data_IF_211916970731
#
_entry.id   IF_211916970731
#
_cell.length_a   1.000
_cell.length_b   1.000
_cell.length_c   1.000
_cell.angle_alpha   90.00
_cell.angle_beta   90.00
_cell.angle_gamma   90.00
#
_symmetry.space_group_name_H-M   'P 1'
#
loop_
_entity.id
_entity.type
_entity.pdbx_description
1 polymer ?
#
# COMPACT_ATOMS: atom_id res chain seq x y z
N UNK A 1 -46.11 -20.10 -34.02
CA UNK A 1 -44.98 -20.12 -34.56
C UNK A 1 -44.46 -19.76 -33.38
N UNK A 2 -43.85 -18.31 -34.39
CA UNK A 2 -42.78 -17.21 -33.86
C UNK A 2 -43.36 -16.63 -32.16
N UNK A 3 -44.36 -16.54 -32.02
CA UNK A 3 -44.23 -15.97 -31.11
C UNK A 3 -44.56 -16.48 -29.58
N UNK A 4 -44.57 -17.96 -29.37
CA UNK A 4 -44.25 -19.01 -29.28
C UNK A 4 -42.74 -19.29 -28.77
N UNK A 5 -41.95 -18.90 -29.30
CA UNK A 5 -40.64 -19.28 -29.60
C UNK A 5 -40.01 -17.85 -29.03
N UNK A 6 -40.73 -16.79 -29.64
CA UNK A 6 -39.93 -15.74 -28.25
C UNK A 6 -40.28 -15.46 -27.34
N UNK A 7 -41.68 -16.17 -26.44
CA UNK A 7 -42.08 -16.32 -25.33
C UNK A 7 -41.02 -16.85 -24.47
N UNK A 8 -40.47 -18.18 -25.45
CA UNK A 8 -39.75 -18.94 -24.56
C UNK A 8 -38.47 -18.70 -24.43
N UNK A 9 -37.76 -17.83 -25.51
CA UNK A 9 -36.50 -17.09 -25.36
C UNK A 9 -36.76 -15.71 -24.14
N UNK A 10 -37.86 -15.18 -23.97
CA UNK A 10 -38.22 -13.98 -22.80
C UNK A 10 -38.29 -14.83 -21.72
N UNK A 11 -38.75 -16.14 -21.32
CA UNK A 11 -38.93 -17.41 -20.33
C UNK A 11 -37.68 -17.64 -19.84
N UNK A 12 -36.07 -17.59 -20.47
CA UNK A 12 -35.41 -17.91 -20.38
C UNK A 12 -34.20 -16.19 -19.99
N UNK A 13 -35.07 -15.68 -19.65
CA UNK A 13 -34.91 -14.62 -18.60
C UNK A 13 -34.61 -14.47 -17.94
N UNK A 14 -35.54 -15.67 -16.91
CA UNK A 14 -35.83 -16.02 -15.25
C UNK A 14 -34.32 -15.70 -14.63
N UNK A 15 -34.24 -14.43 -14.18
CA UNK A 15 -33.05 -14.22 -12.82
C UNK A 15 -32.21 -15.51 -12.60
N UNK A 16 -31.53 -16.25 -13.28
CA UNK A 16 -30.25 -16.65 -12.65
C UNK A 16 -29.65 -15.66 -11.43
N UNK A 17 -30.24 -16.19 -10.27
CA UNK A 17 -29.77 -15.47 -9.04
C UNK A 17 -28.17 -15.86 -9.08
N UNK A 18 -27.64 -14.75 -9.71
CA UNK A 18 -26.25 -15.24 -9.73
C UNK A 18 -25.30 -14.04 -8.52
N UNK A 19 -25.69 -14.51 -7.34
CA UNK A 19 -25.59 -14.01 -5.92
C UNK A 19 -24.28 -14.46 -5.55
N UNK A 20 -22.97 -13.45 -5.57
CA UNK A 20 -21.95 -13.63 -5.11
C UNK A 20 -22.16 -14.65 -3.88
N UNK A 21 -22.80 -14.10 -3.01
CA UNK A 21 -23.28 -14.90 -1.65
C UNK A 21 -23.77 -16.60 -1.48
N UNK A 22 -24.53 -16.53 -2.79
CA UNK A 22 -25.08 -18.19 -2.93
C UNK A 22 -23.59 -19.03 -3.11
N UNK A 23 -22.60 -18.08 -4.20
CA UNK A 23 -21.52 -19.15 -4.82
C UNK A 23 -20.65 -19.29 -3.48
N UNK A 24 -20.30 -18.15 -2.53
CA UNK A 24 -19.32 -18.38 -1.44
C UNK A 24 -20.27 -19.80 -0.54
N UNK A 25 -21.00 -19.55 -0.25
CA UNK A 25 -22.10 -20.34 0.67
C UNK A 25 -21.96 -21.88 0.32
N UNK A 26 -21.69 -22.57 -1.27
CA UNK A 26 -21.58 -23.71 -1.44
C UNK A 26 -19.76 -24.06 -1.90
N UNK A 27 -19.15 -23.00 -1.72
CA UNK A 27 -17.88 -23.15 -2.32
C UNK A 27 -17.36 -24.38 -1.37
N UNK A 28 -16.46 -25.47 -1.76
CA UNK A 28 -15.97 -25.59 -0.66
C UNK A 28 -14.81 -25.27 0.61
N UNK A 29 -14.33 -26.09 1.34
CA UNK A 29 -13.62 -25.33 2.64
C UNK A 29 -12.62 -24.47 2.03
N UNK A 30 -11.58 -25.40 1.33
CA UNK A 30 -10.53 -24.88 1.10
C UNK A 30 -10.19 -23.49 0.12
N UNK A 31 -11.60 -23.72 -1.04
CA UNK A 31 -11.77 -22.01 -1.58
C UNK A 31 -12.89 -21.26 -1.18
N UNK A 32 -12.90 -21.69 0.23
CA UNK A 32 -13.68 -20.12 0.74
C UNK A 32 -12.80 -19.53 2.32
N UNK A 33 -11.82 -20.48 2.31
CA UNK A 33 -11.00 -19.78 3.29
C UNK A 33 -9.82 -19.22 2.07
N UNK A 34 -9.56 -19.55 1.05
CA UNK A 34 -8.77 -18.80 -0.06
C UNK A 34 -10.00 -17.48 -0.14
N UNK A 35 -11.49 -17.30 -0.47
CA UNK A 35 -11.80 -15.91 -0.16
C UNK A 35 -11.80 -15.62 0.73
N UNK A 36 -11.73 -15.62 2.15
CA UNK A 36 -11.64 -14.59 3.16
C UNK A 36 -10.18 -14.54 3.47
N UNK A 37 -9.25 -14.96 2.94
CA UNK A 37 -8.00 -14.47 2.96
C UNK A 37 -8.00 -13.53 1.81
N UNK A 38 -8.25 -13.48 0.79
CA UNK A 38 -8.07 -12.51 -0.04
C UNK A 38 -8.97 -11.10 0.42
N UNK A 39 -10.05 -11.02 1.13
CA UNK A 39 -11.45 -10.38 1.25
C UNK A 39 -10.20 -9.49 2.51
N UNK A 40 -9.85 -10.31 3.49
CA UNK A 40 -9.07 -9.63 4.74
C UNK A 40 -7.93 -8.96 4.15
N UNK A 41 -6.89 -9.47 3.02
CA UNK A 41 -5.65 -9.02 2.70
C UNK A 41 -5.98 -7.56 1.91
N UNK A 42 -7.27 -7.46 0.68
CA UNK A 42 -7.98 -6.19 0.23
C UNK A 42 -8.35 -5.77 1.17
N UNK A 43 -8.88 -5.56 2.46
CA UNK A 43 -9.57 -4.83 3.45
C UNK A 43 -7.78 -4.06 4.18
N UNK A 44 -7.40 -4.81 4.72
CA UNK A 44 -6.12 -4.74 5.00
C UNK A 44 -5.22 -3.34 4.15
N UNK A 45 -4.91 -4.31 3.18
CA UNK A 45 -4.19 -3.30 1.84
C UNK A 45 -4.99 -1.49 1.35
N UNK A 46 -6.10 -1.39 0.96
CA UNK A 46 -7.35 -0.48 1.26
C UNK A 46 -6.68 0.72 2.63
N UNK A 47 -6.67 0.01 4.03
CA UNK A 47 -6.41 0.28 4.97
C UNK A 47 -4.98 1.11 5.08
N UNK A 48 -4.05 -0.01 4.39
CA UNK A 48 -2.33 0.70 4.31
C UNK A 48 -2.33 2.22 3.62
N UNK A 49 -3.62 1.85 2.09
CA UNK A 49 -3.48 2.79 0.84
C UNK A 49 -3.80 4.28 1.84
N UNK A 50 -4.67 4.33 2.39
CA UNK A 50 -5.72 5.30 3.15
C UNK A 50 -4.59 6.00 4.34
N UNK A 51 -3.93 5.20 4.49
CA UNK A 51 -3.24 5.92 5.72
C UNK A 51 -1.74 6.22 4.87
N UNK A 52 -1.12 5.60 4.06
CA UNK A 52 0.07 6.57 3.77
C UNK A 52 -0.65 7.69 2.94
N UNK A 53 -1.65 7.82 2.18
CA UNK A 53 -1.50 8.83 1.50
C UNK A 53 -2.21 9.81 2.34
N UNK A 54 -2.38 9.51 3.22
CA UNK A 54 -2.64 10.97 4.29
C UNK A 54 -0.89 11.25 5.19
N UNK A 55 -0.24 10.46 5.41
CA UNK A 55 0.22 10.92 5.21
C UNK A 55 1.53 11.57 4.82
N UNK A 56 1.85 11.23 3.38
CA UNK A 56 2.45 11.65 2.21
C UNK A 56 2.10 13.21 1.84
N UNK A 57 0.81 13.14 2.28
CA UNK A 57 0.04 14.72 2.42
C UNK A 57 0.36 15.68 2.87
N UNK A 58 0.38 15.20 4.62
CA UNK A 58 0.38 15.77 5.62
C UNK A 58 2.36 16.14 5.81
N UNK A 59 3.00 15.23 5.44
CA UNK A 59 4.55 15.73 5.60
C UNK A 59 4.80 16.01 4.23
N UNK A 60 4.05 16.58 2.96
CA UNK A 60 4.43 17.53 2.10
C UNK A 60 4.35 18.86 2.53
N UNK A 61 3.01 19.04 2.69
CA UNK A 61 2.73 20.24 3.59
C UNK A 61 3.25 21.07 4.92
N UNK A 62 3.33 20.24 5.74
CA UNK A 62 4.08 20.36 6.80
C UNK A 62 5.87 20.81 6.36
N UNK A 63 6.36 20.37 5.60
CA UNK A 63 7.94 20.16 4.86
C UNK A 63 7.62 21.58 4.36
N UNK A 64 6.96 21.56 3.46
CA UNK A 64 6.89 23.27 2.87
C UNK A 64 6.80 24.35 3.80
N UNK A 65 5.50 24.39 4.43
CA UNK A 65 5.27 25.10 5.77
C UNK A 65 6.58 25.61 6.66
N UNK A 66 7.51 24.51 7.13
CA UNK A 66 8.78 24.55 7.38
C UNK A 66 10.17 25.27 7.19
N UNK A 67 10.14 24.83 5.81
CA UNK A 67 11.18 25.36 4.94
C UNK A 67 10.39 27.03 4.22
N UNK A 68 9.72 26.93 3.89
CA UNK A 68 9.48 28.87 4.20
C UNK A 68 9.60 29.45 5.24
N UNK A 69 9.00 28.96 6.41
CA UNK A 69 9.23 29.76 8.17
C UNK A 69 10.92 29.56 7.92
N UNK A 70 11.51 28.73 7.73
CA UNK A 70 13.12 28.90 8.01
C UNK A 70 13.62 29.33 6.96
N UNK A 71 13.91 29.67 6.02
CA UNK A 71 14.19 31.12 5.31
C UNK A 71 14.28 32.43 5.11
N UNK A 72 13.27 32.58 6.17
CA UNK A 72 12.88 33.91 6.30
C UNK A 72 13.15 34.34 7.70
N UNK A 73 13.65 32.97 8.15
CA UNK A 73 13.76 33.05 9.77
C UNK A 73 15.41 33.88 9.81
N UNK A 74 15.66 34.36 11.11
CA UNK A 74 17.05 35.81 10.62
C UNK A 74 17.91 34.93 11.50
N UNK A 75 18.08 33.87 11.70
CA UNK A 75 19.06 32.96 11.87
C UNK A 75 18.62 31.39 12.35
N UNK A 76 19.48 30.91 11.96
CA UNK A 76 19.26 29.05 12.33
C UNK A 76 18.99 29.08 13.88
N UNK A 77 19.47 29.69 14.96
CA UNK A 77 19.35 29.41 16.31
C UNK A 77 17.90 30.17 16.68
N UNK A 78 17.20 30.85 16.51
CA UNK A 78 16.36 31.60 16.44
C UNK A 78 15.20 31.01 16.52
N UNK A 79 15.17 30.13 14.53
CA UNK A 79 14.14 29.73 14.09
C UNK A 79 14.22 28.10 15.28
N UNK A 80 15.11 27.67 15.39
CA UNK A 80 15.30 26.30 16.53
C UNK A 80 14.63 26.25 17.65
N UNK A 81 14.88 27.95 18.40
CA UNK A 81 14.07 27.94 19.72
C UNK A 81 12.39 28.33 19.22
N UNK A 82 12.25 28.60 18.30
CA UNK A 82 10.62 28.50 17.90
C UNK A 82 9.87 27.92 17.54
N UNK A 83 10.93 26.61 17.85
CA UNK A 83 10.37 25.36 16.85
C UNK A 83 9.94 24.37 18.15
N UNK A 84 8.22 23.92 18.25
CA UNK A 84 7.77 22.89 19.18
C UNK A 84 8.61 21.50 19.34
N UNK A 85 8.79 21.53 21.04
CA UNK A 85 9.56 20.43 21.18
C UNK A 85 9.39 18.78 21.02
N UNK A 86 8.09 18.87 20.53
CA UNK A 86 7.45 17.25 20.26
C UNK A 86 6.93 17.85 18.56
N UNK A 87 7.72 17.85 17.67
CA UNK A 87 7.11 17.89 16.47
C UNK A 87 7.03 16.19 15.75
N UNK A 88 5.97 16.49 15.10
CA UNK A 88 5.73 14.95 14.46
C UNK A 88 6.51 15.40 12.50
N UNK A 89 6.63 16.34 12.56
CA UNK A 89 7.05 16.71 11.51
C UNK A 89 8.62 16.12 10.93
N UNK A 90 9.00 15.39 9.91
CA UNK A 90 10.49 14.85 9.61
C UNK A 90 11.64 15.72 9.64
N UNK A 91 10.83 17.37 8.65
CA UNK A 91 12.13 17.94 8.75
C UNK A 91 12.45 18.46 9.63
N UNK A 92 11.38 19.10 10.04
CA UNK A 92 11.85 19.52 11.72
C UNK A 92 12.37 18.44 13.17
N UNK A 93 12.30 17.45 12.95
CA UNK A 93 13.43 16.39 13.44
C UNK A 93 14.82 16.38 12.88
N UNK A 94 14.99 16.32 11.68
CA UNK A 94 16.33 16.46 11.16
C UNK A 94 16.89 18.21 11.46
N UNK A 95 16.13 18.80 11.17
CA UNK A 95 16.78 20.19 11.79
C UNK A 95 16.93 19.99 12.92
N UNK A 96 16.23 20.29 13.95
CA UNK A 96 16.76 19.63 15.22
C UNK A 96 17.72 19.06 15.82
N UNK A 97 18.07 17.63 15.24
CA UNK A 97 19.48 16.95 15.71
C UNK A 97 20.18 17.40 14.65
N UNK A 98 20.26 18.21 13.81
CA UNK A 98 21.49 18.93 13.19
C UNK A 98 21.91 20.05 14.22
N UNK A 99 20.93 21.00 14.31
CA UNK A 99 21.37 22.10 15.31
C UNK A 99 21.98 21.80 16.65
N UNK A 100 21.18 20.75 16.99
CA UNK A 100 21.89 20.39 18.81
C UNK A 100 23.18 20.12 18.36
N UNK A 101 23.87 18.97 17.34
CA UNK A 101 25.20 19.06 16.76
C UNK A 101 25.88 20.19 16.73
N UNK A 102 25.46 21.32 15.60
CA UNK A 102 25.87 22.47 15.63
C UNK A 102 26.59 23.22 17.13
N UNK A 103 25.50 23.18 17.70
CA UNK A 103 25.69 23.54 19.35
C UNK A 103 27.02 23.24 19.59
N UNK A 104 26.88 21.65 19.76
CA UNK A 104 27.81 20.31 19.99
C UNK A 104 29.41 21.00 20.01
N UNK A 105 29.18 21.38 18.28
CA UNK A 105 30.77 21.23 17.68
C UNK A 105 30.94 22.73 17.33
N UNK A 106 30.65 23.69 18.05
CA UNK A 106 30.94 25.19 18.20
C UNK A 106 31.91 25.90 18.30
N UNK A 107 32.97 25.09 19.03
CA UNK A 107 34.25 25.00 19.71
C UNK A 107 34.89 24.32 18.64
N UNK A 108 34.72 23.69 18.06
CA UNK A 108 35.84 22.74 16.62
C UNK A 108 36.03 24.00 15.32
N UNK A 109 36.84 22.93 14.62
CA UNK A 109 36.89 23.68 12.98
C UNK A 109 35.73 23.54 12.28
N UNK A 110 35.47 24.42 11.26
CA UNK A 110 34.57 24.48 10.93
C UNK A 110 34.18 23.58 9.47
N UNK A 111 35.21 22.86 9.02
CA UNK A 111 35.53 21.68 8.03
C UNK A 111 35.01 20.52 9.44
N UNK A 112 35.22 20.53 10.53
CA UNK A 112 35.43 19.25 11.53
C UNK A 112 33.35 19.34 11.85
N UNK A 113 33.15 20.51 11.83
CA UNK A 113 31.87 20.84 12.36
C UNK A 113 30.98 20.54 11.12
N UNK A 114 30.91 21.21 9.90
CA UNK A 114 30.55 21.19 8.82
C UNK A 114 30.42 19.27 8.51
N UNK A 115 31.66 18.58 8.43
CA UNK A 115 31.49 17.00 8.37
C UNK A 115 30.71 16.29 9.55
N UNK A 116 30.70 16.76 11.07
CA UNK A 116 29.68 15.84 11.44
C UNK A 116 27.84 16.18 11.44
N UNK A 117 27.81 17.52 11.27
CA UNK A 117 26.76 18.05 11.01
C UNK A 117 26.32 17.39 9.89
N UNK A 118 26.71 17.10 8.53
CA UNK A 118 26.13 16.26 7.26
C UNK A 118 26.06 14.92 7.57
N UNK A 119 26.46 14.60 8.66
CA UNK A 119 26.58 12.65 8.97
C UNK A 119 25.67 12.53 9.84
N UNK A 120 25.31 13.32 10.90
CA UNK A 120 24.11 13.78 11.42
C UNK A 120 22.58 13.94 10.63
N UNK A 121 22.77 14.79 9.98
CA UNK A 121 21.48 14.79 8.72
C UNK A 121 21.31 13.48 7.77
N UNK A 122 22.37 12.78 7.56
CA UNK A 122 21.98 12.23 6.79
C UNK A 122 21.48 10.62 7.45
N UNK A 123 22.09 10.36 8.77
CA UNK A 123 21.59 9.26 9.66
C UNK A 123 20.08 9.62 9.82
N UNK A 124 19.58 11.03 10.21
CA UNK A 124 18.71 11.52 10.65
C UNK A 124 17.65 11.08 9.38
N UNK A 125 18.06 11.62 8.19
CA UNK A 125 17.08 11.40 7.00
C UNK A 125 16.42 10.03 6.70
N UNK A 126 17.76 9.45 6.78
CA UNK A 126 17.59 8.15 6.59
C UNK A 126 16.48 7.14 7.99
N UNK A 127 16.77 7.68 8.46
CA UNK A 127 15.99 7.20 10.09
C UNK A 127 14.38 7.78 9.68
N UNK A 128 14.12 8.79 9.44
CA UNK A 128 12.89 9.46 9.04
C UNK A 128 12.57 8.66 7.65
N UNK A 129 13.00 8.39 6.58
CA UNK A 129 12.74 7.77 5.63
C UNK A 129 12.54 6.64 5.93
N UNK A 130 12.73 5.57 6.66
CA UNK A 130 12.51 3.89 6.90
C UNK A 130 11.53 4.32 7.99
N UNK A 131 11.32 5.08 8.24
CA UNK A 131 9.90 5.66 9.48
C UNK A 131 8.50 5.17 8.17
N UNK A 132 8.96 6.42 7.35
CA UNK A 132 7.71 6.66 6.49
C UNK A 132 7.24 5.32 5.28
N UNK A 133 8.46 4.37 5.11
CA UNK A 133 8.32 3.24 4.20
C UNK A 133 7.67 2.24 5.37
N UNK A 134 7.92 2.45 6.21
CA UNK A 134 7.20 1.20 7.18
C UNK A 134 5.80 0.77 6.36
N UNK A 135 5.80 -0.61 6.59
CA UNK A 135 4.66 -1.17 6.28
C UNK A 135 4.45 -1.08 4.64
N UNK A 136 5.23 -0.51 4.12
CA UNK A 136 5.17 -0.95 2.45
C UNK A 136 5.74 -2.17 2.09
N UNK A 137 6.45 -2.76 2.88
CA UNK A 137 6.05 -4.79 2.64
C UNK A 137 5.14 -5.49 2.25
N UNK A 138 4.11 -5.06 2.78
CA UNK A 138 2.65 -5.61 3.04
C UNK A 138 2.33 -5.44 1.86
N UNK A 139 2.00 -4.06 1.04
CA UNK A 139 1.56 -4.03 -0.29
C UNK A 139 2.24 -4.87 -1.20
N UNK A 140 4.03 -4.80 -1.42
CA UNK A 140 4.69 -5.69 -2.28
C UNK A 140 4.06 -6.78 -2.22
N UNK A 141 3.94 -7.63 -0.90
CA UNK A 141 3.83 -8.88 -0.47
C UNK A 141 2.12 -8.94 -1.44
N UNK A 142 0.92 -8.04 -1.11
CA UNK A 142 -0.46 -8.52 -1.17
C UNK A 142 0.02 -8.66 -2.61
N UNK A 143 0.29 -7.51 -3.43
CA UNK A 143 0.53 -7.29 -4.92
C UNK A 143 1.24 -8.53 -5.42
N UNK A 144 2.00 -9.42 -5.26
CA UNK A 144 2.67 -10.32 -5.68
C UNK A 144 2.25 -11.12 -5.26
N UNK A 145 1.72 -12.02 -4.27
CA UNK A 145 0.95 -13.65 -4.04
C UNK A 145 -0.35 -13.35 -3.91
N UNK A 146 -1.21 -12.16 -4.14
CA UNK A 146 -2.85 -12.37 -3.87
C UNK A 146 -3.22 -12.85 -5.41
N UNK A 147 -2.55 -12.90 -6.85
CA UNK A 147 -3.01 -13.25 -7.87
C UNK A 147 -2.78 -15.16 -7.74
N UNK A 148 -1.78 -15.88 -6.98
CA UNK A 148 -1.14 -17.00 -7.17
C UNK A 148 -2.10 -17.59 -5.99
N UNK A 149 -2.32 -17.26 -4.96
CA UNK A 149 -3.47 -17.52 -3.94
C UNK A 149 -4.78 -17.51 -4.69
N UNK A 150 -5.35 -16.90 -5.49
CA UNK A 150 -6.36 -17.01 -5.93
C UNK A 150 -6.52 -18.05 -7.30
N UNK A 151 -5.42 -17.85 -7.93
CA UNK A 151 -5.21 -19.14 -8.64
C UNK A 151 -4.94 -20.32 -8.17
N UNK A 152 -4.44 -20.56 -6.61
CA UNK A 152 -4.33 -21.90 -6.34
C UNK A 152 -6.06 -21.95 -5.88
N UNK A 153 -6.91 -21.35 -5.55
CA UNK A 153 -8.64 -21.31 -5.10
C UNK A 153 -9.10 -22.05 -6.63
N UNK A 154 -8.69 -21.13 -7.58
CA UNK A 154 -9.08 -21.95 -9.00
C UNK A 154 -8.75 -23.49 -9.31
N UNK A 155 -7.43 -23.77 -8.69
CA UNK A 155 -6.94 -24.99 -9.58
C UNK A 155 -7.57 -26.04 -8.39
N UNK A 156 -8.13 -26.06 -7.05
CA UNK A 156 -8.62 -26.38 -6.49
C UNK A 156 -9.82 -26.94 -6.32
N UNK A 157 -10.81 -25.49 -6.90
CA UNK A 157 -12.17 -25.70 -6.95
C UNK A 157 -12.62 -26.34 -8.48
N UNK A 158 -11.67 -26.34 -9.34
CA UNK A 158 -12.00 -27.14 -10.91
C UNK A 158 -11.56 -28.62 -10.39
N UNK A 159 -10.40 -28.76 -9.64
CA UNK A 159 -9.99 -30.61 -9.46
C UNK A 159 -11.66 -30.92 -8.79
N UNK A 160 -11.99 -30.18 -7.74
CA UNK A 160 -13.16 -31.09 -6.75
C UNK A 160 -14.15 -30.87 -8.08
N UNK A 161 -14.39 -29.83 -8.92
CA UNK A 161 -15.52 -30.18 -9.84
C UNK A 161 -15.54 -31.16 -10.75
N UNK A 162 -14.28 -31.71 -11.29
CA UNK A 162 -13.96 -32.79 -12.27
C UNK A 162 -13.94 -34.22 -11.23
N UNK A 163 -13.96 -34.49 -9.80
CA UNK A 163 -13.65 -35.34 -8.59
C UNK A 163 -15.16 -35.83 -8.96
N UNK A 164 -16.40 -34.59 -8.75
CA UNK A 164 -18.14 -34.51 -8.53
C UNK A 164 -18.70 -35.26 -10.02
N UNK A 165 -17.97 -35.20 -10.98
CA UNK A 165 -17.93 -35.91 -12.40
C UNK A 165 -18.00 -37.52 -11.74
N UNK A 166 -16.65 -37.49 -11.80
CA UNK A 166 -16.09 -39.39 -11.48
C UNK A 166 -16.90 -39.81 -10.86
N UNK A 167 -17.44 -39.32 -9.26
CA UNK A 167 -18.43 -39.80 -8.03
C UNK A 167 -20.05 -39.57 -8.76
N UNK A 168 -20.33 -39.12 -9.49
CA UNK A 168 -21.51 -39.08 -10.60
C UNK A 168 -21.86 -39.98 -11.30
N UNK A 169 -20.85 -39.91 -11.64
CA UNK A 169 -20.67 -40.86 -13.13
C UNK A 169 -21.52 -40.09 -14.38
N UNK A 170 -21.67 -38.41 -14.09
CA UNK A 170 -22.61 -37.57 -14.88
C UNK A 170 -21.99 -36.47 -15.35
N UNK A 171 -21.58 -36.48 -16.74
CA UNK A 171 -20.77 -35.56 -17.61
C UNK A 171 -21.61 -34.28 -17.68
N UNK A 172 -22.49 -33.82 -17.30
CA UNK A 172 -23.41 -32.45 -17.50
C UNK A 172 -22.56 -31.35 -16.53
N UNK A 173 -23.05 -30.69 -17.79
CA UNK A 173 -22.33 -29.41 -16.91
C UNK A 173 -22.93 -28.66 -16.20
N UNK A 174 -24.00 -28.97 -15.78
CA UNK A 174 -25.14 -28.47 -14.95
C UNK A 174 -25.05 -28.34 -13.77
N UNK A 175 -23.67 -29.84 -13.31
CA UNK A 175 -23.16 -30.41 -12.15
C UNK A 175 -21.92 -29.94 -12.31
N UNK A 176 -20.83 -29.03 -12.81
CA UNK A 176 -19.63 -28.45 -12.62
C UNK A 176 -19.60 -26.95 -12.61
N UNK A 177 -20.45 -26.44 -13.65
CA UNK A 177 -20.69 -24.97 -13.75
C UNK A 177 -20.96 -24.36 -12.54
N UNK A 178 -20.97 -24.52 -11.58
CA UNK A 178 -21.33 -23.74 -10.26
C UNK A 178 -19.96 -23.82 -9.54
N UNK A 179 -19.35 -24.85 -9.51
CA UNK A 179 -18.00 -25.19 -8.94
C UNK A 179 -17.02 -24.46 -9.70
N UNK A 180 -17.17 -24.81 -11.52
CA UNK A 180 -16.05 -23.36 -11.55
C UNK A 180 -16.23 -22.14 -11.13
N UNK A 181 -17.64 -21.65 -11.36
CA UNK A 181 -17.85 -20.46 -11.07
C UNK A 181 -16.82 -19.71 -10.54
N UNK A 182 -17.53 -20.65 -8.99
CA UNK A 182 -16.77 -20.36 -7.67
C UNK A 182 -15.37 -20.64 -7.43
N UNK A 183 -14.61 -21.28 -8.03
CA UNK A 183 -13.66 -21.38 -8.51
C UNK A 183 -13.00 -19.64 -9.27
N UNK A 184 -13.18 -19.73 -10.43
CA UNK A 184 -12.98 -18.51 -11.22
C UNK A 184 -13.22 -17.07 -10.54
N UNK A 185 -14.35 -16.84 -9.70
CA UNK A 185 -14.68 -16.20 -8.24
C UNK A 185 -13.54 -15.87 -7.42
N UNK A 186 -12.61 -17.12 -7.23
CA UNK A 186 -11.42 -16.60 -6.28
C UNK A 186 -10.52 -15.98 -6.91
N UNK A 187 -9.80 -16.74 -8.15
CA UNK A 187 -9.20 -15.48 -8.76
C UNK A 187 -9.29 -14.33 -9.15
N UNK A 188 -10.78 -14.05 -9.62
CA UNK A 188 -10.74 -12.49 -9.69
C UNK A 188 -10.83 -11.83 -8.34
N UNK A 189 -11.25 -12.03 -7.16
CA UNK A 189 -10.72 -11.58 -5.74
C UNK A 189 -8.90 -11.47 -5.56
N UNK A 190 -8.49 -12.68 -6.03
CA UNK A 190 -6.95 -12.51 -5.62
C UNK A 190 -6.28 -11.09 -6.62
N UNK A 191 -6.93 -11.43 -8.11
CA UNK A 191 -6.26 -9.92 -8.56
C UNK A 191 -7.20 -8.46 -8.24
N UNK A 192 -8.51 -8.17 -7.50
CA UNK A 192 -9.00 -7.37 -7.11
C UNK A 192 -8.34 -7.04 -5.90
N UNK A 193 -7.30 -7.46 -5.18
CA UNK A 193 -6.67 -7.83 -4.21
C UNK A 193 -5.24 -7.35 -4.28
N UNK A 194 -5.01 -7.71 -5.61
CA UNK A 194 -3.42 -7.53 -5.91
C UNK A 194 -3.24 -5.81 -7.11
N UNK A 195 -4.43 -5.26 -7.93
CA UNK A 195 -3.78 -4.66 -8.49
C UNK A 195 -4.22 -3.40 -7.64
N UNK A 196 -4.51 -3.31 -6.68
CA UNK A 196 -4.39 -1.45 -6.21
C UNK A 196 -3.17 -1.89 -5.35
N UNK A 197 -2.63 -2.66 -4.40
CA UNK A 197 -1.86 -2.96 -3.78
C UNK A 197 -0.21 -2.77 -4.76
N UNK A 198 -0.18 -2.96 -5.64
CA UNK A 198 0.63 -2.84 -6.61
C UNK A 198 0.97 -1.40 -7.05
N UNK A 199 -0.40 -0.94 -7.71
CA UNK A 199 -0.48 0.25 -8.13
C UNK A 199 0.19 1.70 -6.92
N UNK A 200 -0.23 1.07 -5.25
CA UNK A 200 -0.13 1.86 -4.31
C UNK A 200 1.30 1.81 -3.80
N UNK A 201 2.18 0.39 -3.73
CA UNK A 201 3.64 0.11 -3.36
C UNK A 201 4.55 0.75 -4.58
N UNK A 202 4.28 1.08 -5.78
CA UNK A 202 4.68 1.57 -6.68
C UNK A 202 4.91 3.24 -6.57
N UNK A 203 3.23 3.56 -6.25
CA UNK A 203 3.50 5.04 -5.97
C UNK A 203 3.99 5.81 -4.85
N UNK A 204 3.74 5.34 -3.72
CA UNK A 204 4.63 5.02 -2.28
C UNK A 204 5.54 5.43 -2.25
N UNK A 205 6.51 4.47 -2.87
CA UNK A 205 7.57 4.35 -2.99
C UNK A 205 8.70 5.15 -3.81
N UNK A 206 7.83 5.56 -5.06
CA UNK A 206 8.30 6.83 -5.56
C UNK A 206 8.04 8.41 -5.26
N UNK A 207 7.57 8.36 -4.37
CA UNK A 207 6.43 9.15 -3.45
C UNK A 207 7.83 9.42 -2.19
N UNK A 208 8.48 8.65 -1.89
CA UNK A 208 9.00 8.14 -0.62
C UNK A 208 10.42 8.47 -1.30
N UNK A 209 10.83 8.54 -2.42
CA UNK A 209 12.34 9.08 -3.39
C UNK A 209 12.44 10.55 -3.23
N UNK A 210 11.02 10.63 -3.95
CA UNK A 210 10.72 12.20 -3.78
C UNK A 210 11.05 13.42 -2.66
N UNK A 211 10.53 12.54 -1.81
CA UNK A 211 10.56 13.27 -0.56
C UNK A 211 11.71 13.02 0.63
N UNK A 212 12.34 11.90 0.11
CA UNK A 212 13.92 12.29 0.41
C UNK A 212 14.88 13.13 -0.30
N UNK A 213 14.70 13.11 -1.44
CA UNK A 213 15.56 14.13 -2.42
C UNK A 213 15.76 15.56 -1.47
N UNK A 214 14.15 16.09 -1.23
CA UNK A 214 13.81 17.11 -0.81
C UNK A 214 14.41 17.64 0.47
N UNK A 215 14.47 16.28 1.71
CA UNK A 215 15.08 16.30 2.70
C UNK A 215 16.82 16.53 2.53
N UNK A 216 17.45 15.97 1.22
CA UNK A 216 18.70 15.62 1.14
C UNK A 216 19.28 17.33 0.65
N UNK A 217 17.98 17.94 0.19
CA UNK A 217 18.10 19.22 -0.45
C UNK A 217 18.25 20.17 0.17
N UNK A 218 17.02 20.38 0.94
CA UNK A 218 17.20 21.12 2.42
C UNK A 218 18.96 21.04 3.40
N UNK A 219 19.10 19.27 3.16
CA UNK A 219 20.07 19.05 4.23
C UNK A 219 21.64 19.90 3.74
N UNK A 220 21.45 19.61 2.17
CA UNK A 220 22.95 20.46 1.27
C UNK A 220 23.02 22.07 1.45
N UNK A 221 21.84 22.44 1.43
CA UNK A 221 21.28 24.19 1.79
C UNK A 221 21.91 24.28 3.06
N UNK A 222 21.69 23.61 4.07
CA UNK A 222 21.57 24.21 5.37
C UNK A 222 23.21 23.96 5.69
N UNK A 223 23.80 23.04 5.24
CA UNK A 223 25.03 22.40 5.30
C UNK A 223 25.93 23.97 4.86
N UNK A 224 25.48 24.70 3.57
CA UNK A 224 26.00 25.33 3.32
C UNK A 224 26.19 26.87 3.80
N UNK A 225 25.19 26.99 5.11
CA UNK A 225 25.16 27.98 5.47
C UNK A 225 25.95 28.11 7.15
N UNK A 226 26.70 27.15 7.79
CA UNK A 226 26.82 27.04 8.78
C UNK A 226 28.50 26.55 8.51
#
# INVERSE_FOLDING_TARGET
>A
MEQEIAAQVVGLGGSSDFSLWKLFLRADFVVKFVIILLIASSIFSWALIFDKFKLFKSINASTEDFEKKFWIAKSAESFNNNLPSNSKDPATIIFKLAMNEVIKTKRQSSSIQAARVERVLEIATDNEIKKIEKNFTYLATIGSTAPFIGLFGTVWGIMNSFQSIAISRNTSLAIVAPGIAEALFATALGLLAAIPAVIAYNKFGNDSKKYSQKLENFSKRFISII
#
